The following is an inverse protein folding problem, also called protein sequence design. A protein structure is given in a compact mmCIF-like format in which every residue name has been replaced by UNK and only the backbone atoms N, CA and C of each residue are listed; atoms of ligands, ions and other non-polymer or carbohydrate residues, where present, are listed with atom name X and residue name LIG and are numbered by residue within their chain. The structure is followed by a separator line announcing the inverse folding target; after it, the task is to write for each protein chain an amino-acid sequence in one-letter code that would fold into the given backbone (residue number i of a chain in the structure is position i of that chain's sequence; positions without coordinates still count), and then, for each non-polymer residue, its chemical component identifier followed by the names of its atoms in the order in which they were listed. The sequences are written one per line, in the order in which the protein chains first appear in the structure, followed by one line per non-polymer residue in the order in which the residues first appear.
data_IF_387767545806
#
_entry.id   IF_387767545806
#
_cell.length_a   1.000
_cell.length_b   1.000
_cell.length_c   1.000
_cell.angle_alpha   90.00
_cell.angle_beta   90.00
_cell.angle_gamma   90.00
#
_symmetry.space_group_name_H-M   'P 1'
#
loop_
_entity.id
_entity.type
_entity.pdbx_description
1 polymer ?
#
# COMPACT_ATOMS: atom_id res chain seq x y z
N UNK A 1 -12.91 -14.56 16.70
CA UNK A 1 -13.05 -13.87 15.52
C UNK A 1 -14.22 -13.08 15.90
N UNK A 2 -13.68 -11.53 15.71
CA UNK A 2 -14.38 -10.37 16.04
C UNK A 2 -15.69 -10.70 15.23
N UNK A 3 -16.86 -10.43 15.70
CA UNK A 3 -17.95 -10.22 14.51
C UNK A 3 -17.98 -8.64 13.82
N UNK A 4 -18.18 -9.07 12.33
CA UNK A 4 -18.17 -7.61 11.06
C UNK A 4 -19.05 -6.51 12.41
N UNK A 5 -19.87 -6.54 13.56
CA UNK A 5 -20.51 -5.25 13.76
C UNK A 5 -19.77 -4.95 15.29
N UNK A 6 -18.70 -5.53 15.81
CA UNK A 6 -18.07 -5.43 16.87
C UNK A 6 -16.48 -4.99 16.35
N UNK A 7 -16.08 -5.47 15.18
CA UNK A 7 -15.20 -4.56 14.71
C UNK A 7 -15.33 -3.24 14.22
N UNK A 8 -16.47 -2.57 13.30
CA UNK A 8 -16.88 -1.76 13.05
C UNK A 8 -17.28 -0.92 14.26
N UNK A 9 -17.51 -1.15 15.33
CA UNK A 9 -17.70 -0.45 16.56
C UNK A 9 -16.50 0.37 16.93
N UNK A 10 -15.53 -0.67 16.90
CA UNK A 10 -13.91 -0.76 17.65
C UNK A 10 -13.67 0.07 16.67
N UNK A 11 -13.56 0.15 15.37
CA UNK A 11 -12.99 1.42 14.45
C UNK A 11 -13.41 2.50 14.71
N UNK A 12 -14.92 2.45 14.70
CA UNK A 12 -15.81 3.84 15.42
C UNK A 12 -15.37 4.17 16.31
N UNK A 13 -14.71 3.67 17.23
CA UNK A 13 -14.61 3.78 18.70
C UNK A 13 -13.25 4.48 18.76
N UNK A 14 -12.68 3.80 18.08
CA UNK A 14 -11.31 4.49 17.73
C UNK A 14 -10.54 5.62 17.09
N UNK A 15 -12.06 6.40 16.13
CA UNK A 15 -12.15 7.12 15.20
C UNK A 15 -12.61 8.40 15.85
N UNK A 16 -13.15 8.01 16.86
CA UNK A 16 -14.19 8.83 17.54
C UNK A 16 -13.04 9.50 18.94
N UNK A 17 -12.23 8.54 19.09
CA UNK A 17 -11.13 9.21 20.27
C UNK A 17 -10.10 9.70 19.57
N UNK A 18 -9.78 9.31 18.51
CA UNK A 18 -8.88 10.42 17.18
C UNK A 18 -9.48 11.70 16.88
N UNK A 19 -10.38 11.79 16.54
CA UNK A 19 -11.62 13.20 16.77
C UNK A 19 -11.86 13.96 17.93
N UNK A 20 -11.50 13.63 19.42
CA UNK A 20 -11.66 14.13 20.47
C UNK A 20 -10.48 14.54 21.07
N UNK A 21 -9.58 14.03 20.60
CA UNK A 21 -7.76 13.83 21.24
C UNK A 21 -7.58 15.58 21.18
N UNK A 22 -6.49 15.66 22.16
CA UNK A 22 -5.90 16.44 21.89
C UNK A 22 -4.78 16.30 21.03
N UNK A 23 -4.59 17.83 19.87
CA UNK A 23 -3.29 17.50 18.67
C UNK A 23 -1.77 16.77 18.82
N UNK A 24 -1.78 16.53 20.44
CA UNK A 24 -0.18 16.15 20.76
C UNK A 24 -0.74 14.73 20.94
N UNK A 25 -1.83 13.91 21.22
CA UNK A 25 -1.59 12.72 21.61
C UNK A 25 -2.20 12.32 19.44
N UNK A 26 -2.32 12.94 18.85
CA UNK A 26 -3.00 12.54 17.64
C UNK A 26 -2.38 11.49 16.62
N UNK A 27 -0.85 11.56 17.20
CA UNK A 27 -0.29 10.30 16.32
C UNK A 27 -0.42 8.91 17.05
N UNK A 28 -0.60 8.64 18.14
CA UNK A 28 -1.15 7.85 19.35
C UNK A 28 -2.16 7.47 18.83
N UNK A 29 -2.87 8.22 18.63
CA UNK A 29 -5.04 7.80 18.24
C UNK A 29 -4.58 7.35 17.09
N UNK A 30 -3.96 8.19 15.67
CA UNK A 30 -4.11 7.64 14.51
C UNK A 30 -3.55 5.75 14.39
N UNK A 31 -2.31 5.70 15.22
CA UNK A 31 -1.95 4.31 15.04
C UNK A 31 -2.97 3.48 15.75
N UNK A 32 -3.84 3.71 16.81
CA UNK A 32 -4.97 3.22 17.55
C UNK A 32 -6.14 3.05 16.64
N UNK A 33 -6.75 3.48 15.14
CA UNK A 33 -7.09 3.71 14.55
C UNK A 33 -7.07 2.74 13.55
N UNK A 34 -5.32 2.69 12.92
CA UNK A 34 -4.96 1.95 11.54
C UNK A 34 -5.02 0.32 13.04
N UNK A 35 -4.70 0.01 13.85
CA UNK A 35 -4.72 -1.15 14.70
C UNK A 35 -6.28 -1.95 14.67
N UNK A 36 -7.24 -0.94 14.48
CA UNK A 36 -9.35 -1.83 14.89
C UNK A 36 -8.72 -1.87 12.98
N UNK A 37 -8.34 -1.43 11.86
CA UNK A 37 -8.27 -1.86 10.41
C UNK A 37 -7.17 -3.03 10.53
N UNK A 38 -5.85 -3.07 11.38
CA UNK A 38 -5.55 -4.47 10.65
C UNK A 38 -6.13 -5.50 11.25
N UNK A 39 -7.17 -5.42 12.24
CA UNK A 39 -7.55 -6.84 13.05
C UNK A 39 -8.62 -6.72 12.58
N UNK A 40 -9.21 -6.41 11.76
CA UNK A 40 -10.51 -6.80 11.44
C UNK A 40 -10.35 -6.85 9.57
N UNK A 41 -10.48 -7.95 9.14
CA UNK A 41 -10.34 -8.83 7.66
C UNK A 41 -11.41 -8.26 6.75
N UNK A 42 -13.10 -7.94 6.93
CA UNK A 42 -13.43 -6.83 6.71
C UNK A 42 -13.12 -5.55 6.15
N UNK A 43 -12.51 -4.98 7.15
CA UNK A 43 -12.15 -3.55 7.05
C UNK A 43 -11.07 -3.03 6.15
N UNK A 44 -9.94 -4.44 6.58
CA UNK A 44 -9.08 -4.43 6.05
C UNK A 44 -8.55 -4.31 4.56
N UNK A 45 -9.56 -5.59 4.03
CA UNK A 45 -10.07 -6.08 2.12
C UNK A 45 -10.89 -5.05 2.17
N UNK A 46 -11.47 -4.09 2.88
CA UNK A 46 -12.48 -2.99 2.31
C UNK A 46 -11.43 -1.44 2.23
N UNK A 47 -10.41 -1.56 3.09
CA UNK A 47 -9.42 -0.21 2.76
C UNK A 47 -8.34 -0.54 1.55
N UNK A 48 -7.76 -1.91 1.74
CA UNK A 48 -6.85 -2.49 0.76
C UNK A 48 -8.08 -1.95 -0.82
N UNK A 49 -9.05 -2.34 -1.21
CA UNK A 49 -10.14 -2.43 -1.83
C UNK A 49 -9.98 -0.81 -2.80
N UNK A 50 -10.31 0.05 -1.79
CA UNK A 50 -10.38 1.87 -1.96
C UNK A 50 -8.81 2.64 -2.23
N UNK A 51 -7.83 1.93 -1.65
CA UNK A 51 -6.65 2.25 -2.26
C UNK A 51 -6.04 1.56 -3.40
N UNK A 52 -5.92 0.48 -3.85
CA UNK A 52 -6.04 -0.11 -4.70
C UNK A 52 -6.03 0.75 -6.01
N UNK A 53 -5.06 1.24 -6.82
CA UNK A 53 -4.88 2.08 -8.19
C UNK A 53 -4.99 3.92 -7.64
N UNK A 54 -5.70 4.25 -6.10
CA UNK A 54 -5.60 5.46 -5.86
C UNK A 54 -4.41 6.26 -6.10
N UNK A 55 -4.47 7.19 -6.96
CA UNK A 55 -3.40 8.01 -7.29
C UNK A 55 -3.60 9.48 -6.15
N UNK A 56 -2.76 9.05 -4.86
CA UNK A 56 -2.81 9.71 -3.25
C UNK A 56 -1.88 10.74 -3.71
N UNK A 57 -0.51 10.59 -4.79
CA UNK A 57 0.14 11.92 -4.38
C UNK A 57 -0.47 12.83 -5.07
N UNK A 58 -1.12 13.06 -6.39
CA UNK A 58 -2.27 13.79 -7.31
C UNK A 58 -3.09 13.99 -6.11
N UNK A 59 -3.95 13.38 -5.65
CA UNK A 59 -5.03 13.80 -4.87
C UNK A 59 -4.72 14.50 -3.71
N UNK A 60 -3.25 14.44 -2.73
CA UNK A 60 -2.97 15.47 -2.08
C UNK A 60 -2.83 16.67 -2.60
N UNK A 61 -2.04 16.64 -3.37
CA UNK A 61 -1.87 18.11 -4.36
C UNK A 61 -3.38 19.09 -4.47
N UNK A 62 -4.98 18.50 -4.82
CA UNK A 62 -5.51 18.98 -4.97
C UNK A 62 -6.49 19.07 -3.97
N UNK A 63 -6.59 18.12 -2.84
CA UNK A 63 -6.89 18.47 -1.41
C UNK A 63 -6.28 19.48 -0.60
N UNK A 64 -4.95 19.85 -0.53
CA UNK A 64 -4.41 20.49 0.38
C UNK A 64 -3.95 21.75 -0.73
N UNK A 65 -5.00 22.87 -0.96
CA UNK A 65 -4.98 24.21 -1.69
C UNK A 65 -4.60 25.19 -0.35
N UNK A 66 -4.29 26.10 -1.25
CA UNK A 66 -3.78 27.59 -0.26
C UNK A 66 -4.75 27.69 0.45
N UNK A 67 -4.59 27.65 1.92
CA UNK A 67 -5.30 27.93 3.48
C UNK A 67 -6.39 27.10 3.63
N UNK A 68 -6.79 26.02 2.73
CA UNK A 68 -7.69 24.69 3.36
C UNK A 68 -7.57 23.60 2.43
N UNK A 69 -9.04 22.80 2.86
CA UNK A 69 -8.70 21.27 2.34
C UNK A 69 -10.08 21.43 1.90
N UNK A 70 -10.04 20.77 0.33
CA UNK A 70 -10.99 20.49 -0.31
C UNK A 70 -11.22 18.51 -0.31
N UNK A 71 -12.21 17.83 0.19
CA UNK A 71 -12.23 16.59 0.23
C UNK A 71 -12.64 15.89 -1.22
N UNK A 72 -11.87 14.54 -2.02
CA UNK A 72 -12.47 13.71 -2.81
C UNK A 72 -14.24 13.90 -2.64
N UNK A 73 -15.07 13.94 -3.96
CA UNK A 73 -16.63 13.54 -3.95
C UNK A 73 -17.00 12.40 -3.95
N UNK A 74 -16.82 11.75 -4.22
CA UNK A 74 -16.77 9.99 -4.15
C UNK A 74 -16.02 9.41 -2.61
N UNK A 75 -17.16 8.81 -2.52
CA UNK A 75 -17.26 8.25 -0.88
C UNK A 75 -15.85 7.07 -0.70
N UNK A 76 -15.68 6.50 -2.02
CA UNK A 76 -14.32 5.73 -2.26
C UNK A 76 -13.15 6.47 -1.79
N UNK A 77 -12.90 7.52 -2.95
CA UNK A 77 -11.73 8.55 -2.76
C UNK A 77 -11.48 9.00 -1.75
N UNK A 78 -12.44 9.40 -0.74
CA UNK A 78 -12.41 10.51 0.12
C UNK A 78 -12.12 9.20 1.50
N UNK A 79 -12.33 7.77 0.92
CA UNK A 79 -11.84 6.83 2.24
C UNK A 79 -10.66 6.34 1.62
N UNK A 80 -10.11 6.51 0.45
CA UNK A 80 -9.01 6.36 0.23
C UNK A 80 -7.88 7.11 0.80
N UNK A 81 -7.99 8.28 0.66
CA UNK A 81 -7.38 9.62 0.81
C UNK A 81 -7.23 9.69 2.35
N UNK A 82 -8.18 9.44 3.34
CA UNK A 82 -8.10 9.65 4.37
C UNK A 82 -7.28 8.88 5.30
N UNK A 83 -7.54 7.49 4.32
CA UNK A 83 -6.88 5.92 5.07
C UNK A 83 -5.14 6.18 5.05
N UNK A 84 -4.70 6.61 4.07
CA UNK A 84 -3.32 7.00 3.13
C UNK A 84 -3.25 8.03 3.94
N UNK A 85 -3.52 9.00 4.24
CA UNK A 85 -3.18 10.13 5.19
C UNK A 85 -2.64 9.81 6.58
N UNK A 86 -3.74 9.10 7.06
CA UNK A 86 -3.12 8.47 8.38
C UNK A 86 -2.07 8.01 8.52
N UNK A 87 -2.30 6.84 7.43
CA UNK A 87 -0.82 5.99 7.06
C UNK A 87 0.27 6.79 7.23
N UNK A 88 0.33 7.73 6.29
CA UNK A 88 1.61 8.88 6.26
C UNK A 88 2.16 9.17 7.60
N UNK A 89 0.98 9.56 8.26
CA UNK A 89 1.12 10.41 9.43
C UNK A 89 1.83 9.25 10.71
N UNK A 90 1.27 7.59 10.73
CA UNK A 90 1.61 6.80 11.81
C UNK A 90 3.20 6.48 11.03
N UNK A 91 3.73 6.29 9.50
CA UNK A 91 4.76 6.07 9.01
C UNK A 91 5.54 7.19 9.23
N UNK A 92 5.15 8.30 10.09
CA UNK A 92 6.25 9.93 10.16
C UNK A 92 6.75 10.60 9.00
N UNK A 93 6.06 10.26 7.47
CA UNK A 93 6.10 10.58 6.07
C UNK A 93 5.47 12.25 6.30
N UNK A 94 4.39 11.94 7.08
CA UNK A 94 3.91 13.16 7.51
C UNK A 94 3.32 13.75 9.00
N UNK A 95 4.17 14.89 9.51
CA UNK A 95 4.17 15.79 10.37
C UNK A 95 2.25 16.59 11.14
N UNK A 96 1.89 15.88 12.13
CA UNK A 96 0.79 16.55 11.89
C UNK A 96 0.81 17.62 12.38
N UNK A 97 1.89 18.35 12.95
CA UNK A 97 1.55 20.07 13.33
C UNK A 97 2.20 20.75 12.45
N UNK A 98 3.09 20.23 11.43
CA UNK A 98 3.56 20.79 9.82
C UNK A 98 1.93 20.79 8.97
N UNK A 99 1.08 19.90 9.37
CA UNK A 99 -0.24 19.66 8.42
C UNK A 99 -1.19 20.90 8.87
N UNK A 100 -1.22 20.52 10.53
CA UNK A 100 -2.45 21.94 11.22
C UNK A 100 -1.92 22.75 11.16
N UNK A 101 -0.58 23.56 10.99
CA UNK A 101 0.08 24.92 10.68
C UNK A 101 -0.53 24.75 9.42
N UNK A 102 0.08 24.44 8.37
CA UNK A 102 -0.20 24.63 6.82
C UNK A 102 -1.64 25.16 6.12
N UNK A 103 -2.46 24.04 6.78
CA UNK A 103 -3.88 23.44 6.26
C UNK A 103 -4.99 23.80 6.95
N UNK A 104 -5.06 24.50 8.19
CA UNK A 104 -6.10 24.10 9.21
C UNK A 104 -5.60 25.45 10.28
N UNK A 105 -4.74 25.98 10.41
CA UNK A 105 -4.08 27.40 10.87
C UNK A 105 -5.00 27.96 11.52
N UNK A 106 -5.91 28.24 11.92
CA UNK A 106 -6.85 29.27 13.02
C UNK A 106 -6.03 30.71 13.91
N UNK A 107 -6.37 31.56 14.05
CA UNK A 107 -5.57 32.20 14.67
C UNK A 107 -5.63 32.31 16.16
N UNK A 108 -6.34 30.90 16.43
CA UNK A 108 -6.84 30.39 18.06
C UNK A 108 -5.98 29.34 18.36
N UNK A 109 -4.38 28.99 17.81
CA UNK A 109 -3.62 28.28 18.69
C UNK A 109 -3.93 26.58 17.88
N UNK A 110 -3.22 25.86 18.33
CA UNK A 110 -2.77 24.35 17.76
C UNK A 110 -4.29 23.80 17.73
N UNK A 111 -4.56 23.68 18.99
CA UNK A 111 -5.86 23.24 19.12
C UNK A 111 -7.17 23.75 18.41
N UNK A 112 -7.06 24.81 18.57
CA UNK A 112 -8.06 25.65 17.26
C UNK A 112 -7.80 24.25 15.84
N UNK A 113 -6.33 24.92 15.42
CA UNK A 113 -6.47 23.43 14.16
C UNK A 113 -7.01 22.64 14.01
N UNK A 114 -6.49 21.40 15.13
CA UNK A 114 -6.82 20.17 15.17
C UNK A 114 -8.25 20.03 15.37
N UNK A 115 -9.11 20.70 15.92
CA UNK A 115 -10.15 20.92 15.85
C UNK A 115 -11.03 21.06 14.18
N UNK A 116 -10.38 22.03 13.75
CA UNK A 116 -10.75 22.00 12.01
C UNK A 116 -10.45 21.03 11.17
N UNK A 117 -9.48 20.56 11.69
CA UNK A 117 -9.07 19.02 10.78
C UNK A 117 -10.12 17.62 11.45
N UNK A 118 -10.27 17.83 12.56
CA UNK A 118 -10.87 16.71 12.73
C UNK A 118 -12.26 17.05 12.12
N UNK A 119 -13.18 18.30 11.98
CA UNK A 119 -13.88 18.89 11.53
C UNK A 119 -14.39 18.33 9.98
N UNK A 120 -13.12 19.00 9.42
CA UNK A 120 -12.85 19.05 8.05
C UNK A 120 -12.64 17.78 7.24
N UNK A 121 -11.94 16.41 8.09
CA UNK A 121 -11.15 15.92 8.24
C UNK A 121 -11.57 14.08 8.15
N UNK A 122 -11.34 14.15 9.78
CA UNK A 122 -11.89 12.65 9.97
C UNK A 122 -13.29 12.89 10.72
N UNK A 123 -13.91 13.95 11.03
CA UNK A 123 -15.12 13.28 10.60
C UNK A 123 -15.74 12.70 9.07
N UNK A 124 -15.55 13.92 8.24
CA UNK A 124 -16.38 12.92 7.21
C UNK A 124 -15.46 11.67 6.85
N UNK A 125 -15.09 11.11 7.19
CA UNK A 125 -13.73 10.19 7.08
C UNK A 125 -14.52 8.92 7.60
N UNK A 126 -15.27 9.28 9.22
CA UNK A 126 -15.67 8.13 10.11
C UNK A 126 -17.00 8.20 9.28
N UNK A 127 -18.04 9.22 8.96
CA UNK A 127 -18.66 8.87 8.43
C UNK A 127 -19.30 8.23 7.16
N UNK A 128 -18.11 8.92 6.33
CA UNK A 128 -18.16 8.00 4.86
C UNK A 128 -17.64 6.96 5.24
N UNK A 129 -16.78 6.10 6.57
CA UNK A 129 -16.49 4.78 6.44
C UNK A 129 -17.55 4.13 7.17
N UNK A 130 -18.38 4.74 8.01
CA UNK A 130 -19.56 4.06 8.86
C UNK A 130 -20.79 3.89 7.65
N UNK A 131 -21.42 4.41 6.54
CA UNK A 131 -22.32 4.44 5.70
C UNK A 131 -21.70 3.48 4.30
N UNK A 132 -19.78 3.32 4.42
CA UNK A 132 -20.01 2.05 3.36
C UNK A 132 -19.98 1.23 4.03
N UNK A 133 -19.47 0.88 5.36
CA UNK A 133 -19.39 -0.64 6.01
C UNK A 133 -21.09 -1.10 6.22
N UNK A 134 -22.10 0.03 6.80
CA UNK A 134 -23.38 -0.43 6.77
C UNK A 134 -23.60 -0.83 5.33
N UNK A 135 -23.09 -0.70 4.05
CA UNK A 135 -23.45 -0.71 3.13
C UNK A 135 -23.67 -1.94 3.05
N UNK A 136 -22.09 -2.13 3.29
CA UNK A 136 -21.27 -3.69 3.05
C UNK A 136 -22.06 -4.47 3.50
N UNK A 137 -22.10 -4.32 4.65
CA UNK A 137 -23.21 -5.45 5.73
C UNK A 137 -24.12 -5.74 5.51
N UNK A 138 -24.79 -4.90 4.89
CA UNK A 138 -26.58 -5.46 4.43
C UNK A 138 -26.42 -6.14 3.21
N UNK A 139 -25.25 -5.94 2.34
CA UNK A 139 -25.30 -6.59 1.30
C UNK A 139 -25.52 -5.61 -0.33
N UNK A 140 -26.09 -4.69 0.16
CA UNK A 140 -25.86 -3.36 -0.80
C UNK A 140 -25.17 -3.17 -1.79
N UNK A 141 -23.37 -3.48 -1.01
CA UNK A 141 -22.53 -3.37 -1.60
C UNK A 141 -21.28 -4.69 -1.75
N UNK A 142 -21.10 -5.01 -2.44
CA UNK A 142 -19.88 -6.23 -2.56
C UNK A 142 -18.61 -5.48 -1.27
N UNK A 143 -18.69 -6.25 -0.33
CA UNK A 143 -17.19 -6.27 0.43
C UNK A 143 -16.30 -6.19 -0.24
N UNK A 144 -15.71 -6.67 -1.56
CA UNK A 144 -15.02 -6.47 -2.28
C UNK A 144 -14.86 -6.47 -3.88
N UNK A 145 -15.02 -5.43 -4.56
CA UNK A 145 -15.00 -6.26 -5.94
C UNK A 145 -14.44 -7.22 -6.40
N UNK A 146 -14.81 -8.21 -6.46
CA UNK A 146 -14.08 -9.55 -7.38
C UNK A 146 -13.36 -8.55 -8.52
N UNK A 147 -12.09 -8.98 -8.48
CA UNK A 147 -11.24 -8.50 -9.70
C UNK A 147 -11.88 -9.35 -10.71
N UNK A 148 -12.47 -8.95 -11.73
CA UNK A 148 -12.87 -9.97 -12.69
C UNK A 148 -11.86 -10.80 -13.34
N UNK A 149 -12.08 -12.12 -13.73
CA UNK A 149 -10.77 -13.32 -13.96
C UNK A 149 -10.15 -12.40 -15.42
N UNK A 150 -10.71 -11.58 -16.04
CA UNK A 150 -9.94 -10.89 -16.99
C UNK A 150 -9.20 -9.81 -16.64
N UNK A 151 -9.41 -8.96 -15.35
CA UNK A 151 -8.81 -7.94 -14.41
C UNK A 151 -7.63 -8.79 -13.78
N UNK A 152 -7.55 -9.55 -12.99
CA UNK A 152 -6.93 -10.72 -12.46
C UNK A 152 -5.63 -11.27 -13.87
N UNK A 153 -6.15 -11.95 -14.31
CA UNK A 153 -5.46 -12.12 -15.98
C UNK A 153 -4.47 -11.39 -16.48
N UNK A 154 -5.16 -9.94 -16.82
CA UNK A 154 -4.04 -8.71 -17.38
C UNK A 154 -3.51 -8.33 -16.46
N UNK A 155 -2.76 -8.65 -14.75
CA UNK A 155 -2.16 -8.58 -13.93
C UNK A 155 -1.36 -9.14 -13.94
N UNK A 156 -1.96 -10.25 -13.93
CA UNK A 156 -0.60 -11.78 -14.14
C UNK A 156 -0.27 -11.55 -15.12
N UNK A 157 -0.76 -11.27 -16.62
CA UNK A 157 0.10 -11.03 -18.08
C UNK A 157 0.98 -9.98 -18.08
N UNK A 158 0.35 -8.45 -17.31
CA UNK A 158 1.57 -7.56 -16.94
C UNK A 158 2.76 -7.89 -15.68
N UNK A 159 2.28 -8.81 -14.92
CA UNK A 159 3.62 -9.01 -14.49
C UNK A 159 4.61 -9.67 -15.06
N UNK A 160 3.80 -11.03 -15.27
CA UNK A 160 4.84 -11.72 -16.04
C UNK A 160 5.55 -11.55 -17.41
N UNK A 161 5.19 -10.30 -18.22
CA UNK A 161 5.65 -9.60 -19.05
C UNK A 161 6.73 -8.49 -18.50
N UNK A 162 6.69 -8.31 -17.36
CA UNK A 162 7.43 -7.35 -16.70
C UNK A 162 9.00 -7.97 -16.46
N UNK A 163 8.74 -9.62 -15.88
CA UNK A 163 9.55 -10.21 -15.57
C UNK A 163 9.91 -11.41 -16.10
N UNK A 164 9.60 -11.56 -17.37
CA UNK A 164 9.39 -12.93 -18.40
C UNK A 164 11.01 -13.46 -18.48
N UNK A 165 12.16 -12.50 -18.38
CA UNK A 165 13.25 -13.39 -18.40
C UNK A 165 13.93 -13.70 -17.21
N UNK A 166 13.76 -13.46 -16.52
CA UNK A 166 13.91 -13.76 -15.23
C UNK A 166 13.23 -14.67 -14.57
N UNK A 167 12.00 -15.21 -15.01
CA UNK A 167 11.01 -16.58 -15.02
C UNK A 167 11.72 -17.78 -16.04
N UNK A 168 12.38 -16.98 -16.91
CA UNK A 168 12.57 -18.14 -17.98
C UNK A 168 14.19 -18.76 -17.46
N UNK A 169 15.03 -17.94 -16.84
CA UNK A 169 16.10 -18.08 -16.00
C UNK A 169 15.78 -18.79 -14.71
N UNK A 170 14.98 -18.70 -14.02
CA UNK A 170 14.46 -19.49 -12.90
C UNK A 170 14.23 -21.46 -13.57
N UNK A 171 13.99 -21.01 -14.48
CA UNK A 171 12.65 -22.34 -15.13
C UNK A 171 14.20 -23.21 -15.49
N UNK A 172 15.21 -22.50 -15.80
CA UNK A 172 16.77 -22.60 -16.39
C UNK A 172 17.26 -23.81 -15.40
N UNK A 173 17.39 -23.02 -14.36
CA UNK A 173 18.00 -22.66 -12.93
C UNK A 173 17.36 -24.51 -12.35
N UNK A 174 16.27 -24.43 -12.12
CA UNK A 174 15.62 -25.45 -11.61
C UNK A 174 15.32 -26.88 -12.55
N UNK A 175 15.47 -26.87 -13.69
CA UNK A 175 15.51 -27.99 -14.89
C UNK A 175 17.30 -28.14 -14.35
N UNK A 176 17.94 -27.63 -14.27
CA UNK A 176 19.70 -27.99 -13.88
C UNK A 176 19.54 -28.25 -12.40
N UNK A 177 19.36 -27.69 -11.42
CA UNK A 177 19.13 -28.90 -9.94
C UNK A 177 18.38 -29.55 -9.91
N UNK A 178 17.49 -30.24 -10.50
CA UNK A 178 16.63 -31.46 -10.68
C UNK A 178 17.67 -32.44 -11.42
N UNK A 179 18.66 -32.29 -12.78
CA UNK A 179 19.62 -32.86 -13.21
C UNK A 179 20.74 -33.23 -12.35
N UNK A 180 21.19 -32.10 -11.85
CA UNK A 180 22.69 -32.22 -11.52
C UNK A 180 22.97 -32.28 -9.64
N UNK A 181 21.94 -31.46 -8.74
CA UNK A 181 21.68 -30.88 -7.56
C UNK A 181 22.51 -30.30 -7.47
N UNK A 182 22.94 -29.33 -8.03
CA UNK A 182 24.31 -28.03 -7.68
C UNK A 182 24.14 -26.81 -6.86
N UNK A 183 24.58 -26.81 -5.91
CA UNK A 183 24.44 -26.20 -5.15
C UNK A 183 24.33 -24.83 -5.29
N UNK A 184 25.32 -24.11 -6.45
CA UNK A 184 25.59 -22.93 -7.13
C UNK A 184 24.09 -22.76 -7.76
N UNK A 185 23.53 -23.59 -8.50
CA UNK A 185 22.13 -23.34 -9.29
C UNK A 185 21.16 -22.87 -8.39
N UNK A 186 21.00 -23.41 -7.38
CA UNK A 186 20.25 -23.12 -5.98
C UNK A 186 20.36 -21.87 -5.32
N UNK A 187 21.45 -21.84 -5.37
CA UNK A 187 21.84 -20.34 -4.95
C UNK A 187 21.39 -18.99 -5.84
N UNK A 188 21.80 -19.47 -7.46
CA UNK A 188 21.25 -18.47 -8.22
C UNK A 188 19.68 -18.25 -8.97
N UNK A 189 19.21 -19.37 -8.22
CA UNK A 189 17.60 -19.84 -8.28
C UNK A 189 17.57 -18.66 -7.32
N UNK A 190 17.52 -18.62 -5.84
CA UNK A 190 17.09 -17.68 -5.15
C UNK A 190 17.25 -16.24 -5.12
N UNK A 191 18.57 -15.75 -5.86
CA UNK A 191 18.92 -14.69 -6.41
C UNK A 191 17.86 -14.16 -7.28
N UNK A 192 17.20 -14.91 -8.35
CA UNK A 192 16.27 -14.72 -9.72
C UNK A 192 15.04 -14.20 -8.78
N UNK A 193 14.62 -15.45 -7.97
CA UNK A 193 13.49 -15.33 -7.07
C UNK A 193 13.53 -14.03 -6.53
N UNK A 194 14.19 -13.67 -5.48
CA UNK A 194 14.17 -12.21 -4.70
C UNK A 194 14.42 -10.83 -5.62
N UNK A 195 14.62 -11.03 -7.04
CA UNK A 195 15.04 -9.86 -8.23
C UNK A 195 13.66 -10.01 -8.50
N UNK A 196 12.80 -10.87 -8.91
CA UNK A 196 11.71 -10.87 -9.41
C UNK A 196 10.50 -10.19 -8.53
N UNK A 197 10.90 -10.85 -7.10
CA UNK A 197 9.90 -10.33 -6.32
C UNK A 197 10.21 -8.97 -5.36
N UNK A 198 11.48 -8.28 -5.44
CA UNK A 198 11.17 -6.97 -5.64
C UNK A 198 11.24 -6.04 -7.10
N UNK A 199 10.52 -6.14 -8.54
CA UNK A 199 10.82 -6.18 -8.95
C UNK A 199 9.18 -5.68 -9.35
N UNK A 200 8.46 -6.89 -9.20
CA UNK A 200 7.07 -6.91 -8.53
C UNK A 200 6.50 -6.15 -7.37
N UNK A 201 7.27 -6.23 -6.10
CA UNK A 201 6.56 -5.10 -5.43
C UNK A 201 7.41 -3.14 -5.58
N UNK A 202 8.45 -2.97 -6.81
CA UNK A 202 8.63 -2.08 -6.74
C UNK A 202 9.75 -1.12 -6.07
N UNK A 203 10.21 -2.16 -5.43
CA UNK A 203 11.53 -1.60 -4.37
C UNK A 203 12.90 -1.99 -4.83
N UNK A 204 12.89 -0.42 -5.63
CA UNK A 204 14.37 0.04 -6.60
C UNK A 204 15.69 -0.26 -5.62
N UNK A 205 15.73 0.06 -4.26
CA UNK A 205 16.42 -0.33 -3.52
C UNK A 205 17.17 -2.38 -3.94
N UNK A 206 16.20 -2.95 -3.30
CA UNK A 206 16.54 -4.31 -3.44
C UNK A 206 16.64 -4.84 -4.90
N UNK A 207 16.06 -3.72 -5.67
CA UNK A 207 16.13 -4.63 -7.29
C UNK A 207 17.69 -4.41 -7.50
N UNK A 208 18.16 -3.09 -7.50
CA UNK A 208 19.41 -2.76 -7.53
C UNK A 208 20.45 -4.04 -7.10
N UNK A 209 20.36 -4.19 -5.58
CA UNK A 209 21.28 -5.10 -4.80
C UNK A 209 21.09 -6.67 -5.71
N UNK A 210 19.77 -6.89 -5.93
CA UNK A 210 19.67 -8.50 -6.09
C UNK A 210 20.28 -8.27 -7.36
N UNK A 211 19.82 -7.88 -8.43
CA UNK A 211 20.18 -7.48 -9.56
C UNK A 211 22.23 -7.32 -9.91
N UNK A 212 22.99 -6.66 -8.79
CA UNK A 212 24.74 -6.76 -8.84
C UNK A 212 24.53 -8.17 -8.32
N UNK A 213 23.70 -8.96 -7.56
CA UNK A 213 24.54 -10.08 -6.84
C UNK A 213 24.25 -11.18 -8.18
N UNK A 214 22.84 -10.92 -8.95
CA UNK A 214 22.93 -12.02 -10.40
C UNK A 214 24.74 -12.26 -11.04
N UNK A 215 24.58 -10.90 -11.54
CA UNK A 215 25.89 -10.32 -12.09
C UNK A 215 27.15 -11.11 -11.29
N UNK A 216 26.95 -11.13 -10.09
CA UNK A 216 28.55 -12.02 -9.47
C UNK A 216 28.43 -13.32 -10.03
N UNK A 217 27.03 -14.00 -9.62
CA UNK A 217 26.48 -15.29 -9.10
C UNK A 217 26.54 -15.92 -10.65
N UNK A 218 25.82 -15.32 -11.72
CA UNK A 218 26.29 -15.83 -13.06
C UNK A 218 27.71 -16.01 -13.55
N UNK A 219 28.81 -15.49 -13.15
CA UNK A 219 29.99 -15.45 -13.52
C UNK A 219 30.18 -17.06 -12.93
N UNK A 220 29.90 -17.23 -11.91
CA UNK A 220 30.26 -18.49 -11.17
C UNK A 220 29.89 -19.84 -11.67
N UNK A 221 29.14 -19.77 -12.07
CA UNK A 221 28.45 -20.89 -12.67
C UNK A 221 28.89 -21.27 -13.95
N UNK A 222 29.14 -22.75 -14.32
CA UNK A 222 29.53 -22.74 -16.04
C UNK A 222 27.75 -23.49 -16.76
N UNK A 223 26.86 -23.95 -15.99
CA UNK A 223 25.68 -24.10 -16.60
C UNK A 223 24.57 -23.90 -15.42
N UNK A 224 23.25 -23.82 -15.40
CA UNK A 224 23.11 -23.05 -17.27
C UNK A 224 22.93 -22.17 -17.83
N UNK A 225 23.97 -21.70 -18.68
CA UNK A 225 24.01 -20.48 -19.13
C UNK A 225 22.98 -19.21 -19.06
N UNK A 226 22.64 -18.40 -18.25
CA UNK A 226 21.99 -17.23 -17.87
C UNK A 226 22.41 -16.17 -19.33
N UNK A 227 21.59 -15.35 -19.98
CA UNK A 227 21.61 -14.51 -21.00
C UNK A 227 21.19 -13.32 -19.73
N UNK A 228 22.39 -12.36 -20.01
CA UNK A 228 21.60 -11.08 -18.70
C UNK A 228 21.13 -10.33 -19.34
N UNK A 229 21.24 -9.85 -20.84
CA UNK A 229 20.89 -8.92 -21.49
C UNK A 229 19.41 -8.86 -21.36
N UNK A 230 18.20 -9.96 -21.69
CA UNK A 230 16.88 -9.78 -21.37
C UNK A 230 16.68 -9.11 -19.72
N UNK A 231 17.78 -9.52 -19.22
CA UNK A 231 17.30 -9.69 -17.16
C UNK A 231 17.60 -8.04 -17.13
N UNK A 232 18.47 -7.29 -18.16
CA UNK A 232 19.13 -6.28 -17.58
C UNK A 232 18.07 -5.05 -18.08
N UNK A 233 17.48 -5.61 -19.50
CA UNK A 233 16.20 -4.63 -20.01
C UNK A 233 15.02 -4.59 -18.89
N UNK A 234 14.98 -5.32 -18.00
CA UNK A 234 13.48 -5.75 -17.43
C UNK A 234 14.18 -4.85 -15.96
N UNK A 235 15.33 -4.91 -15.14
CA UNK A 235 15.54 -4.13 -14.38
C UNK A 235 15.60 -3.02 -15.02
N UNK A 236 16.19 -2.13 -15.98
CA UNK A 236 16.31 -1.29 -16.25
C UNK A 236 14.86 -0.59 -16.42
N UNK A 237 13.61 -1.33 -16.47
CA UNK A 237 12.84 -0.77 -16.81
C UNK A 237 12.02 -0.90 -15.22
N UNK A 238 12.47 -1.06 -14.67
CA UNK A 238 11.47 -1.53 -13.33
C UNK A 238 11.99 -0.09 -12.41
N UNK A 239 13.71 0.58 -12.74
CA UNK A 239 14.19 1.53 -11.77
C UNK A 239 13.81 2.85 -12.34
#
# INVERSE_FOLDING_TARGET
MLTRERSLEIFLGATDDLINSKYILADSKVGAVLKAVAQSRLLYETFEYVTDGFDYAAAKSVCFVDGGVALPQKDEDLLAFCFLLLMEIDAKKEDVIRLLTEYFNGNDGMQSAYAAFAQKLLIPFRDTAKRTFVKIMSGEMPAVRKKTHEEVAKEEKKASKKTSAIRYAETLCEDEIARSGDDKCEELAYILKELREAIEDEESDKITLAYLALKYAVKAIKRPKIDLDPITEEVSAAL
#
